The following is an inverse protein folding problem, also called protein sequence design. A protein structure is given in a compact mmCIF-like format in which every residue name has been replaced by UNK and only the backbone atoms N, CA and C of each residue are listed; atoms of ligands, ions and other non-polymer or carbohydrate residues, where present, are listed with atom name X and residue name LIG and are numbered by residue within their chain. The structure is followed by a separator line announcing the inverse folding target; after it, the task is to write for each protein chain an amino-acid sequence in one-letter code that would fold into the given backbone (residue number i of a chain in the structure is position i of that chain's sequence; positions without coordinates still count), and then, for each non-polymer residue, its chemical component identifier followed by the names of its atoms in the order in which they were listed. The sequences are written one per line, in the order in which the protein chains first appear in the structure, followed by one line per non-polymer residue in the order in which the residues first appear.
data_IF_710484953549
#
_entry.id   IF_710484953549
#
_cell.length_a   1.000
_cell.length_b   1.000
_cell.length_c   1.000
_cell.angle_alpha   90.00
_cell.angle_beta   90.00
_cell.angle_gamma   90.00
#
_symmetry.space_group_name_H-M   'P 1'
#
loop_
_entity.id
_entity.type
_entity.pdbx_description
1 polymer ?
#
# COMPACT_ATOMS: atom_id res chain seq x y z
N UNK A 1 2.48 5.60 -18.02
CA UNK A 1 3.65 5.56 -17.26
C UNK A 1 4.60 4.53 -17.88
N UNK A 2 5.93 4.37 -18.21
CA UNK A 2 6.74 3.60 -19.06
C UNK A 2 6.61 2.32 -18.42
N UNK A 3 6.30 1.47 -19.47
CA UNK A 3 6.66 -0.22 -19.89
C UNK A 3 7.25 -0.69 -18.67
N UNK A 4 8.67 -0.65 -18.11
CA UNK A 4 9.24 -1.13 -17.29
C UNK A 4 8.78 -0.48 -15.95
N UNK A 5 8.31 0.34 -15.42
CA UNK A 5 7.71 0.92 -14.03
C UNK A 5 6.38 -0.33 -14.17
N UNK A 6 5.78 -0.41 -15.15
CA UNK A 6 4.07 -0.61 -15.39
C UNK A 6 4.21 -2.04 -14.77
N UNK A 7 4.84 -2.74 -15.41
CA UNK A 7 5.45 -4.41 -15.20
C UNK A 7 6.20 -4.49 -14.25
N UNK A 8 7.33 -3.59 -12.91
CA UNK A 8 7.17 -3.90 -12.09
C UNK A 8 6.04 -3.18 -10.67
N UNK A 9 5.33 -2.58 -11.01
CA UNK A 9 4.29 -1.86 -10.28
C UNK A 9 3.19 -3.38 -10.26
N UNK A 10 3.00 -3.68 -11.27
CA UNK A 10 2.00 -4.72 -11.42
C UNK A 10 2.68 -6.09 -10.76
N UNK A 11 3.88 -6.38 -10.86
CA UNK A 11 4.46 -7.64 -10.15
C UNK A 11 4.32 -7.39 -8.64
N UNK A 12 4.60 -6.33 -8.55
CA UNK A 12 4.88 -6.05 -6.92
C UNK A 12 3.32 -6.30 -6.31
N UNK A 13 1.97 -5.21 -7.33
CA UNK A 13 0.83 -5.62 -6.75
C UNK A 13 0.29 -7.32 -6.47
N UNK A 14 0.55 -7.93 -7.87
CA UNK A 14 0.27 -9.33 -7.47
C UNK A 14 1.00 -9.88 -6.41
N UNK A 15 2.21 -9.90 -6.18
CA UNK A 15 2.83 -10.53 -4.96
C UNK A 15 2.16 -9.84 -3.84
N UNK A 16 1.23 -8.57 -3.97
CA UNK A 16 0.91 -7.92 -2.48
C UNK A 16 -0.33 -8.68 -2.45
N UNK A 17 -0.98 -8.26 -3.36
CA UNK A 17 -2.54 -9.13 -3.39
C UNK A 17 -2.81 -10.47 -3.00
N UNK A 18 -1.33 -11.49 -3.24
CA UNK A 18 -1.60 -12.80 -2.72
C UNK A 18 -1.35 -12.65 -1.43
N UNK A 19 0.06 -12.58 -0.83
CA UNK A 19 0.21 -11.89 0.70
C UNK A 19 -0.99 -11.52 1.75
N UNK A 20 -1.89 -10.56 1.11
CA UNK A 20 -2.72 -9.61 1.58
C UNK A 20 -3.85 -10.84 1.82
N UNK A 21 -4.19 -11.39 1.14
CA UNK A 21 -5.20 -12.61 1.04
C UNK A 21 -4.95 -13.72 1.85
N UNK A 22 -4.05 -14.10 1.81
CA UNK A 22 -3.69 -15.22 2.61
C UNK A 22 -3.47 -15.31 3.85
N UNK A 23 -2.92 -13.94 4.38
CA UNK A 23 -2.97 -12.89 5.95
C UNK A 23 -4.13 -12.38 6.23
N UNK A 24 -5.00 -11.95 5.29
CA UNK A 24 -6.49 -11.62 5.69
C UNK A 24 -7.20 -13.05 6.24
N UNK A 25 -7.19 -13.88 5.33
CA UNK A 25 -7.68 -14.91 6.03
C UNK A 25 -7.53 -15.76 7.26
N UNK A 26 -6.23 -15.76 7.08
CA UNK A 26 -5.49 -16.09 8.92
C UNK A 26 -6.07 -15.72 9.90
N UNK A 27 -5.88 -13.97 9.80
CA UNK A 27 -6.42 -13.18 10.80
C UNK A 27 -8.30 -13.33 10.96
N UNK A 28 -8.63 -13.57 9.77
CA UNK A 28 -9.93 -13.26 9.78
C UNK A 28 -10.46 -14.59 10.41
N UNK A 29 -10.00 -15.60 10.43
CA UNK A 29 -9.91 -16.84 11.40
C UNK A 29 -10.30 -16.96 12.89
N UNK A 30 -9.41 -16.01 13.42
CA UNK A 30 -9.31 -15.28 14.78
C UNK A 30 -10.24 -14.60 15.32
N UNK A 31 -10.35 -13.58 14.39
CA UNK A 31 -11.77 -12.59 14.10
C UNK A 31 -11.77 -11.92 13.18
N UNK A 32 -12.87 -11.80 12.48
CA UNK A 32 -13.04 -11.06 11.20
C UNK A 32 -13.15 -10.24 10.96
N UNK A 33 -13.66 -8.79 12.42
CA UNK A 33 -13.28 -7.63 12.14
C UNK A 33 -11.42 -7.26 12.51
N UNK A 34 -11.21 -7.99 12.75
CA UNK A 34 -9.67 -7.82 12.67
C UNK A 34 -8.69 -8.42 11.30
N UNK A 35 -9.59 -9.04 10.11
CA UNK A 35 -9.31 -9.31 9.18
C UNK A 35 -9.75 -8.36 7.83
N UNK A 36 -11.08 -7.73 8.43
CA UNK A 36 -11.58 -6.82 7.80
C UNK A 36 -10.86 -5.43 7.89
N UNK A 37 -10.19 -5.09 9.07
CA UNK A 37 -9.13 -3.38 9.55
C UNK A 37 -8.06 -4.11 8.81
N UNK A 38 -7.48 -5.26 8.65
CA UNK A 38 -6.11 -5.65 7.80
C UNK A 38 -6.69 -5.31 6.49
N UNK A 39 -7.22 -6.21 5.99
CA UNK A 39 -7.54 -5.93 4.49
C UNK A 39 -8.02 -4.28 4.11
N UNK A 40 -8.01 -3.69 4.97
CA UNK A 40 -8.76 -2.34 4.38
C UNK A 40 -7.32 -1.76 4.56
N UNK A 41 -6.58 -1.61 5.29
CA UNK A 41 -4.86 -1.35 5.43
C UNK A 41 -4.10 -1.53 4.13
N UNK A 42 -4.06 -2.72 3.82
CA UNK A 42 -3.18 -3.48 2.68
C UNK A 42 -3.86 -2.97 1.45
N UNK A 43 -5.24 -2.85 1.11
CA UNK A 43 -5.80 -2.05 0.29
C UNK A 43 -5.49 -0.60 -0.32
N UNK A 44 -5.51 0.08 1.11
CA UNK A 44 -5.03 1.36 1.21
C UNK A 44 -3.61 1.75 0.71
N UNK A 45 -2.89 1.01 1.31
CA UNK A 45 -1.08 1.04 1.24
C UNK A 45 -1.13 0.78 -0.84
N UNK A 46 -1.77 -0.51 -1.25
CA UNK A 46 -1.53 -0.54 -2.87
C UNK A 46 -2.18 0.83 -3.35
N UNK A 47 -3.49 1.19 -3.23
CA UNK A 47 -3.38 2.08 -3.85
C UNK A 47 -2.26 3.45 -3.78
N UNK A 48 -2.08 3.87 -2.57
CA UNK A 48 -0.75 4.74 -2.07
C UNK A 48 0.49 4.60 -2.73
N UNK A 49 0.76 3.13 -2.98
CA UNK A 49 1.75 2.86 -3.61
C UNK A 49 1.75 3.35 -5.31
N UNK A 50 0.82 2.50 -5.93
CA UNK A 50 0.12 2.98 -7.49
C UNK A 50 0.21 4.30 -7.42
N UNK A 51 0.05 5.32 -6.57
CA UNK A 51 -0.54 6.28 -6.86
C UNK A 51 0.81 7.04 -6.80
N UNK A 52 2.04 6.80 -5.95
CA UNK A 52 2.84 7.12 -5.70
C UNK A 52 3.94 6.92 -7.13
N UNK A 53 3.81 5.95 -7.62
CA UNK A 53 4.39 5.17 -8.93
C UNK A 53 3.69 6.10 -9.85
N UNK A 54 2.69 6.64 -9.99
CA UNK A 54 2.14 7.45 -11.16
C UNK A 54 3.05 8.98 -11.27
N UNK A 55 2.62 9.23 -9.98
CA UNK A 55 3.01 10.51 -9.91
C UNK A 55 4.62 10.89 -10.18
N UNK A 56 5.61 10.05 -9.03
CA UNK A 56 6.97 9.63 -9.90
C UNK A 56 7.39 9.38 -11.22
N UNK A 57 6.78 8.59 -11.63
CA UNK A 57 6.87 8.66 -13.15
C UNK A 57 6.53 9.96 -13.92
N UNK A 58 5.69 10.43 -13.87
CA UNK A 58 5.08 11.37 -14.14
C UNK A 58 6.28 12.92 -14.22
N UNK A 59 6.50 13.10 -13.24
CA UNK A 59 7.51 14.29 -12.57
C UNK A 59 9.23 13.30 -13.28
N UNK A 60 9.06 12.05 -13.02
CA UNK A 60 10.47 12.02 -13.92
C UNK A 60 10.48 12.42 -15.11
N UNK A 61 9.28 12.36 -16.24
CA UNK A 61 9.26 12.72 -17.29
C UNK A 61 9.37 14.46 -17.86
N UNK A 62 8.81 15.13 -16.73
CA UNK A 62 8.77 16.87 -16.60
C UNK A 62 9.28 17.14 -15.77
N UNK A 63 10.71 17.84 -16.09
CA UNK A 63 11.25 18.47 -14.65
C UNK A 63 10.49 19.60 -13.65
N UNK A 64 9.31 20.24 -13.88
CA UNK A 64 8.79 20.78 -13.23
C UNK A 64 7.45 19.95 -12.04
N UNK A 65 8.13 18.67 -11.37
CA UNK A 65 6.91 18.30 -10.59
C UNK A 65 7.33 17.78 -9.08
N UNK A 66 8.24 19.15 -8.55
CA UNK A 66 8.40 18.82 -7.44
C UNK A 66 7.15 19.14 -6.31
N UNK A 67 5.90 20.26 -6.77
CA UNK A 67 4.89 20.75 -6.19
C UNK A 67 3.67 19.49 -6.32
N UNK A 68 4.10 18.61 -7.35
CA UNK A 68 3.14 17.56 -7.73
C UNK A 68 3.15 16.40 -6.68
N UNK A 69 4.41 16.04 -6.63
CA UNK A 69 5.06 14.55 -5.37
C UNK A 69 4.70 15.17 -4.07
N UNK A 70 5.02 16.74 -3.77
CA UNK A 70 4.45 17.22 -2.06
C UNK A 70 2.60 17.40 -2.07
N UNK A 71 1.60 17.60 -3.15
CA UNK A 71 0.56 17.31 -3.05
C UNK A 71 -0.14 16.45 -3.34
N UNK A 72 0.57 15.37 -3.89
CA UNK A 72 0.35 13.64 -3.76
C UNK A 72 0.67 12.86 -2.77
N UNK A 73 1.38 13.84 -2.06
CA UNK A 73 1.83 12.75 -0.50
C UNK A 73 1.19 13.11 0.33
N UNK A 74 0.58 14.98 0.24
CA UNK A 74 -0.60 15.28 1.63
C UNK A 74 -2.05 14.43 1.28
N UNK A 75 -1.88 14.45 0.11
CA UNK A 75 -3.45 13.54 -0.24
C UNK A 75 -3.65 12.36 0.12
N UNK A 76 -2.36 11.17 -0.07
CA UNK A 76 -2.27 10.44 0.52
C UNK A 76 -2.14 9.79 1.75
N UNK A 77 -1.65 11.19 2.57
CA UNK A 77 -1.34 11.27 3.94
C UNK A 77 -3.00 11.47 4.45
N UNK A 78 -3.85 12.40 4.42
CA UNK A 78 -5.02 12.51 4.18
C UNK A 78 -5.63 11.45 4.58
N UNK A 79 -5.65 10.50 3.12
CA UNK A 79 -7.07 9.41 3.06
C UNK A 79 -6.39 8.10 4.14
N UNK A 80 -5.03 8.19 4.40
CA UNK A 80 -4.46 7.15 5.85
C UNK A 80 -5.34 7.34 6.76
N UNK A 81 -5.01 9.01 6.81
CA UNK A 81 -5.60 9.71 8.62
C UNK A 81 -7.00 9.33 8.52
N UNK A 82 -7.92 9.57 7.32
CA UNK A 82 -9.58 9.46 7.22
C UNK A 82 -10.09 7.82 7.61
N UNK A 83 -9.20 6.82 7.02
CA UNK A 83 -9.22 5.82 7.49
C UNK A 83 -8.84 4.69 9.02
N UNK A 84 -7.91 5.65 9.46
CA UNK A 84 -7.65 5.14 10.83
C UNK A 84 -8.72 5.69 11.65
N UNK A 85 -9.26 7.02 11.64
CA UNK A 85 -10.61 7.67 12.30
C UNK A 85 -11.35 6.18 12.25
N UNK A 86 -11.63 5.58 11.40
CA UNK A 86 -12.67 4.87 11.33
C UNK A 86 -12.57 3.47 12.17
N UNK A 87 -11.34 3.14 12.46
CA UNK A 87 -11.05 2.07 12.82
C UNK A 87 -10.90 2.48 14.50
N UNK A 88 -10.56 4.00 15.08
CA UNK A 88 -9.64 4.18 16.28
C UNK A 88 -10.50 3.62 17.57
N UNK A 89 -12.07 3.24 17.43
CA UNK A 89 -12.85 3.08 18.46
C UNK A 89 -12.30 1.97 19.16
N UNK A 90 -11.44 1.02 18.08
CA UNK A 90 -10.97 -0.19 18.89
C UNK A 90 -9.58 0.04 18.31
N UNK A 91 -8.44 -0.37 19.38
CA UNK A 91 -7.53 -0.36 19.26
C UNK A 91 -6.53 -1.47 19.05
N UNK A 92 -6.98 -2.83 19.37
CA UNK A 92 -7.28 -3.87 17.87
C UNK A 92 -7.53 -3.80 16.71
N UNK A 93 -8.51 -3.52 16.92
CA UNK A 93 -8.81 -2.97 14.86
C UNK A 93 -7.79 -2.23 14.38
N UNK A 94 -7.75 -0.74 14.87
CA UNK A 94 -6.37 0.23 14.30
C UNK A 94 -5.34 -0.85 14.28
N UNK A 95 -4.47 -1.46 15.09
CA UNK A 95 -3.25 -2.16 15.17
C UNK A 95 -3.64 -3.33 14.16
N UNK A 96 -4.43 -3.91 13.31
CA UNK A 96 -4.79 -4.77 12.66
C UNK A 96 -4.58 -3.82 10.81
N UNK A 97 -5.50 -2.51 11.31
CA UNK A 97 -5.42 -1.50 9.97
C UNK A 97 -4.00 -1.26 10.36
N UNK A 98 -3.49 -0.79 10.83
CA UNK A 98 -1.75 -0.40 10.28
C UNK A 98 -1.04 -1.43 10.04
N UNK A 99 -1.04 -2.69 11.11
CA UNK A 99 -0.61 -3.73 10.59
C UNK A 99 -0.63 -4.03 9.03
N UNK A 100 -2.21 -4.28 8.33
CA UNK A 100 -2.24 -4.60 6.70
C UNK A 100 -1.45 -3.42 6.21
N UNK A 101 -1.54 -2.05 6.15
CA UNK A 101 -0.30 -1.06 5.33
C UNK A 101 0.61 -0.97 5.53
N UNK A 102 1.21 -1.43 6.27
CA UNK A 102 2.89 -1.46 6.81
C UNK A 102 3.33 -2.51 5.83
N UNK A 103 2.49 -3.74 6.06
CA UNK A 103 3.00 -5.01 5.56
C UNK A 103 3.26 -5.04 3.84
N UNK A 104 2.67 -4.06 3.71
CA UNK A 104 3.00 -3.62 2.18
C UNK A 104 4.46 -3.70 1.76
N UNK A 105 5.00 -2.42 2.69
CA UNK A 105 6.63 -2.81 2.66
C UNK A 105 7.05 -4.18 2.50
N UNK A 106 6.65 -5.28 3.30
CA UNK A 106 7.69 -6.41 3.48
C UNK A 106 7.32 -7.07 1.97
N UNK A 107 6.42 -6.82 1.17
CA UNK A 107 5.67 -7.18 -0.44
C UNK A 107 7.32 -6.68 -0.77
N UNK A 108 6.99 -5.23 -1.27
CA UNK A 108 7.96 -4.66 -1.97
C UNK A 108 9.54 -5.17 -1.76
N UNK A 109 9.87 -5.63 -0.34
CA UNK A 109 11.46 -6.05 0.26
C UNK A 109 11.44 -7.88 -0.52
N UNK A 110 10.35 -8.55 -0.39
CA UNK A 110 10.58 -9.43 -0.67
C UNK A 110 10.67 -9.97 -2.40
N UNK A 111 9.84 -8.56 -3.34
CA UNK A 111 9.85 -8.67 -4.59
C UNK A 111 11.07 -8.37 -4.89
N UNK A 112 11.70 -7.29 -4.05
CA UNK A 112 13.32 -7.25 -4.85
C UNK A 112 14.31 -7.97 -4.52
N UNK A 113 14.22 -8.86 -3.60
CA UNK A 113 15.60 -9.52 -3.03
C UNK A 113 15.07 -10.86 -3.92
N UNK A 114 13.75 -11.49 -4.04
CA UNK A 114 13.45 -12.16 -5.09
C UNK A 114 13.89 -11.92 -6.84
N UNK A 115 14.11 -10.85 -7.08
CA UNK A 115 13.96 -10.45 -8.55
C UNK A 115 15.43 -9.77 -8.64
N UNK A 116 16.42 -9.40 -7.65
CA UNK A 116 17.46 -9.35 -7.46
C UNK A 116 17.35 -7.61 -8.44
N UNK A 117 16.43 -7.01 -8.16
CA UNK A 117 16.19 -5.71 -9.01
C UNK A 117 17.31 -4.56 -8.47
N UNK A 118 18.09 -4.79 -7.68
CA UNK A 118 19.57 -3.99 -7.66
C UNK A 118 20.63 -5.13 -7.47
#
# INVERSE_FOLDING_TARGET
MNAKIKSLVFSIMKTNILLTIIATLLISLFNFRFGVAFLVGSVIATINFTANAIVINKVISNRRGALKIQLSFVLRMLLILLFTLIFMKDVKELAFYLIGFILHQISIFIYTKKNKAL
#
